data_IF_217710685913
#
_entry.id   IF_217710685913
#
_cell.length_a   1.000
_cell.length_b   1.000
_cell.length_c   1.000
_cell.angle_alpha   90.00
_cell.angle_beta   90.00
_cell.angle_gamma   90.00
#
_symmetry.space_group_name_H-M   'P 1'
#
loop_
_entity.id
_entity.type
_entity.pdbx_description
1 polymer ?
#
# COMPACT_ATOMS: atom_id res chain seq x y z
N UNK A 1 -27.41 -56.51 -27.06
CA UNK A 1 -27.36 -56.50 -28.22
C UNK A 1 -27.80 -55.02 -28.64
N UNK A 2 -26.77 -54.78 -29.19
CA UNK A 2 -27.09 -53.89 -30.44
C UNK A 2 -26.35 -52.79 -30.33
N UNK A 3 -25.32 -51.91 -31.45
CA UNK A 3 -24.37 -50.93 -31.45
C UNK A 3 -24.53 -50.04 -31.64
N UNK A 4 -23.56 -48.97 -31.30
CA UNK A 4 -23.55 -47.43 -31.65
C UNK A 4 -23.46 -46.33 -32.61
N UNK A 5 -23.41 -45.87 -33.22
CA UNK A 5 -23.29 -45.41 -34.79
C UNK A 5 -22.39 -44.63 -34.64
N UNK A 6 -21.58 -44.31 -34.76
CA UNK A 6 -20.19 -43.36 -35.65
C UNK A 6 -21.30 -42.38 -36.09
N UNK A 7 -20.65 -40.70 -36.13
CA UNK A 7 -20.53 -39.85 -37.10
C UNK A 7 -20.02 -38.47 -36.50
N UNK A 8 -19.12 -38.28 -36.64
CA UNK A 8 -18.67 -36.48 -36.57
C UNK A 8 -18.81 -35.75 -37.80
N UNK A 9 -19.76 -34.77 -37.76
CA UNK A 9 -19.54 -34.13 -38.87
C UNK A 9 -19.31 -32.63 -37.90
N UNK A 10 -17.95 -32.10 -38.14
CA UNK A 10 -17.96 -30.38 -37.81
C UNK A 10 -18.50 -29.44 -38.83
N UNK A 11 -18.74 -28.74 -38.54
CA UNK A 11 -19.34 -27.31 -39.47
C UNK A 11 -17.92 -26.63 -40.01
N UNK A 12 -17.22 -26.53 -41.40
CA UNK A 12 -16.24 -25.71 -41.48
C UNK A 12 -17.22 -24.04 -41.53
N UNK A 13 -16.12 -23.27 -41.91
CA UNK A 13 -16.07 -21.81 -41.49
C UNK A 13 -16.46 -21.07 -42.56
N UNK A 14 -17.35 -20.07 -42.27
CA UNK A 14 -18.14 -19.51 -43.19
C UNK A 14 -16.94 -18.60 -44.40
N UNK A 15 -17.62 -17.85 -45.66
CA UNK A 15 -16.81 -17.67 -46.85
C UNK A 15 -17.29 -16.13 -46.66
N UNK A 16 -16.03 -14.88 -46.19
CA UNK A 16 -16.50 -13.80 -46.51
C UNK A 16 -14.78 -13.02 -46.29
N UNK A 17 -14.43 -13.04 -47.19
CA UNK A 17 -13.30 -12.31 -47.41
C UNK A 17 -12.86 -12.29 -49.16
N UNK A 18 -13.35 -11.95 -50.32
CA UNK A 18 -12.98 -11.83 -51.82
C UNK A 18 -13.21 -9.76 -51.36
N UNK A 19 -12.14 -9.09 -51.63
CA UNK A 19 -12.24 -7.64 -52.34
C UNK A 19 -11.54 -6.92 -51.28
N UNK A 20 -10.14 -6.74 -51.36
CA UNK A 20 -9.96 -5.01 -51.69
C UNK A 20 -8.33 -5.92 -52.26
N UNK A 21 -8.49 -5.53 -53.74
CA UNK A 21 -7.51 -5.45 -54.33
C UNK A 21 -7.09 -4.05 -54.95
N UNK A 22 -5.66 -3.40 -54.59
CA UNK A 22 -5.02 -1.86 -54.85
C UNK A 22 -5.02 -0.97 -54.33
N UNK A 23 -3.71 -1.27 -53.29
CA UNK A 23 -3.30 0.30 -53.15
C UNK A 23 -1.74 0.09 -52.91
N UNK A 24 -0.81 -0.26 -54.60
CA UNK A 24 0.71 0.21 -54.73
C UNK A 24 0.75 1.08 -53.77
N UNK A 25 2.15 1.18 -52.72
CA UNK A 25 3.08 1.78 -52.13
C UNK A 25 4.14 2.35 -52.42
N UNK A 26 4.71 2.98 -53.00
CA UNK A 26 5.69 2.97 -53.42
C UNK A 26 6.82 3.19 -52.23
N UNK A 27 8.17 2.44 -52.53
CA UNK A 27 9.47 3.15 -52.00
C UNK A 27 9.65 1.94 -50.85
N UNK A 28 10.03 0.61 -50.99
CA UNK A 28 10.84 -0.44 -50.39
C UNK A 28 11.99 -0.88 -51.36
N UNK A 29 13.47 -0.57 -50.75
CA UNK A 29 14.46 -0.68 -51.24
C UNK A 29 14.74 -1.79 -51.22
N UNK A 30 15.23 -2.81 -51.82
CA UNK A 30 15.29 -4.08 -51.63
C UNK A 30 16.21 -4.81 -51.35
N UNK A 31 16.47 -4.81 -49.79
CA UNK A 31 17.54 -5.68 -49.11
C UNK A 31 18.22 -6.30 -49.63
N UNK A 32 19.87 -6.64 -50.21
CA UNK A 32 20.46 -7.30 -50.51
C UNK A 32 20.73 -8.58 -49.89
N UNK A 33 20.28 -9.57 -50.91
CA UNK A 33 19.99 -11.09 -50.21
C UNK A 33 21.30 -11.82 -49.53
N UNK A 34 22.15 -11.26 -49.33
CA UNK A 34 23.32 -11.70 -48.47
C UNK A 34 23.25 -11.69 -46.79
N UNK A 35 22.37 -11.12 -46.34
CA UNK A 35 21.86 -10.81 -44.84
C UNK A 35 20.60 -11.88 -44.52
N UNK A 36 20.13 -12.02 -45.44
CA UNK A 36 19.21 -13.37 -44.95
C UNK A 36 19.45 -14.79 -44.65
N UNK A 37 20.67 -14.89 -44.63
CA UNK A 37 20.96 -15.87 -43.69
C UNK A 37 21.57 -15.63 -42.20
N UNK A 38 21.51 -15.45 -41.92
CA UNK A 38 21.89 -14.50 -40.34
C UNK A 38 20.57 -14.32 -39.48
N UNK A 39 19.79 -14.68 -39.51
CA UNK A 39 18.53 -14.42 -38.99
C UNK A 39 17.62 -15.33 -39.46
N UNK A 40 18.00 -16.83 -38.97
CA UNK A 40 17.37 -18.37 -38.53
C UNK A 40 16.54 -17.64 -36.75
N UNK A 41 15.19 -17.13 -36.79
CA UNK A 41 14.48 -17.58 -35.97
C UNK A 41 14.18 -19.17 -35.37
N UNK A 42 14.96 -19.53 -34.15
CA UNK A 42 14.90 -20.60 -33.79
C UNK A 42 13.27 -21.31 -33.95
N UNK A 43 12.66 -22.11 -34.85
CA UNK A 43 11.26 -22.21 -34.74
C UNK A 43 11.08 -22.90 -32.95
N UNK A 44 9.93 -22.71 -32.88
CA UNK A 44 9.19 -23.09 -31.71
C UNK A 44 9.09 -24.66 -31.45
N UNK A 45 10.12 -24.90 -30.73
CA UNK A 45 10.28 -26.98 -30.20
C UNK A 45 11.74 -27.31 -30.34
N UNK A 46 12.81 -26.47 -31.91
CA UNK A 46 14.28 -26.72 -31.07
C UNK A 46 14.79 -26.70 -30.04
N UNK A 47 15.51 -27.33 -29.58
CA UNK A 47 16.58 -27.34 -28.25
C UNK A 47 17.21 -26.37 -28.28
N UNK A 48 17.54 -25.85 -27.95
CA UNK A 48 18.94 -24.44 -28.05
C UNK A 48 20.07 -25.03 -27.61
N UNK A 49 21.12 -25.72 -28.47
CA UNK A 49 22.14 -26.30 -27.52
C UNK A 49 22.44 -26.17 -26.38
N UNK A 50 22.19 -27.45 -25.37
CA UNK A 50 22.84 -27.65 -24.02
C UNK A 50 24.33 -26.85 -23.93
N UNK A 51 24.94 -26.83 -25.15
CA UNK A 51 27.00 -26.38 -25.09
C UNK A 51 26.93 -24.98 -24.94
N UNK A 52 25.79 -24.24 -25.61
CA UNK A 52 25.48 -22.87 -25.96
C UNK A 52 25.21 -22.10 -24.41
N UNK A 53 24.41 -22.90 -23.62
CA UNK A 53 23.77 -22.24 -22.49
C UNK A 53 25.01 -22.14 -21.13
N UNK A 54 24.86 -20.54 -21.20
CA UNK A 54 25.24 -20.02 -20.02
C UNK A 54 25.41 -20.58 -19.03
N UNK A 55 27.02 -20.45 -17.62
CA UNK A 55 26.98 -20.80 -16.58
C UNK A 55 25.76 -20.49 -15.46
N UNK A 56 25.41 -20.85 -14.60
CA UNK A 56 24.41 -20.79 -13.36
C UNK A 56 25.14 -19.56 -12.73
N UNK A 57 24.91 -18.04 -12.61
CA UNK A 57 25.77 -17.49 -11.52
C UNK A 57 25.89 -17.65 -10.00
N UNK A 58 25.00 -18.74 -9.46
CA UNK A 58 25.37 -19.39 -8.49
C UNK A 58 26.10 -20.52 -8.41
N UNK A 59 26.25 -21.31 -9.05
CA UNK A 59 27.00 -22.31 -9.27
C UNK A 59 27.88 -22.24 -10.82
N UNK A 60 29.48 -21.51 -10.58
CA UNK A 60 30.32 -21.52 -11.30
C UNK A 60 30.86 -22.92 -11.84
N UNK A 61 30.35 -23.28 -13.23
CA UNK A 61 30.54 -24.33 -13.97
C UNK A 61 29.83 -25.72 -13.73
N UNK A 62 28.37 -25.00 -13.80
CA UNK A 62 27.63 -25.64 -13.92
C UNK A 62 26.62 -25.04 -14.70
N UNK A 63 25.93 -25.56 -15.74
CA UNK A 63 24.93 -24.67 -16.89
C UNK A 63 24.12 -24.85 -16.76
N UNK A 64 22.93 -23.82 -17.20
CA UNK A 64 22.22 -23.54 -16.38
C UNK A 64 20.89 -24.21 -18.00
N UNK A 65 19.71 -24.70 -17.41
CA UNK A 65 18.62 -25.49 -17.70
C UNK A 65 17.31 -24.28 -18.38
N UNK A 66 17.61 -23.12 -17.68
CA UNK A 66 16.49 -22.23 -17.84
C UNK A 66 16.78 -20.49 -17.71
N UNK A 67 15.78 -20.06 -17.74
CA UNK A 67 15.90 -18.55 -17.37
C UNK A 67 15.09 -18.04 -16.57
N UNK A 68 15.28 -17.39 -15.28
CA UNK A 68 14.58 -16.75 -14.21
C UNK A 68 13.21 -15.84 -15.09
N UNK A 69 12.15 -16.60 -14.72
CA UNK A 69 10.86 -15.75 -15.19
C UNK A 69 10.86 -13.97 -14.81
N UNK A 70 11.21 -13.76 -13.76
CA UNK A 70 11.63 -12.55 -12.81
C UNK A 70 12.44 -11.51 -13.21
N UNK A 71 14.04 -12.38 -12.71
CA UNK A 71 14.99 -11.02 -13.34
C UNK A 71 15.77 -11.52 -14.69
N UNK A 72 15.51 -12.80 -15.35
CA UNK A 72 15.91 -13.01 -16.37
C UNK A 72 17.72 -13.90 -16.32
N UNK A 73 18.05 -14.14 -15.19
CA UNK A 73 19.13 -14.90 -14.79
C UNK A 73 18.93 -16.52 -15.08
N UNK A 74 20.70 -16.86 -15.71
CA UNK A 74 20.22 -17.99 -16.15
C UNK A 74 20.30 -19.09 -15.04
N UNK A 75 19.59 -20.31 -14.61
CA UNK A 75 19.59 -21.05 -13.68
C UNK A 75 20.02 -22.07 -14.06
N UNK A 76 20.73 -23.15 -13.42
CA UNK A 76 21.07 -24.39 -13.32
C UNK A 76 20.03 -25.52 -12.52
N UNK A 77 20.06 -26.62 -12.66
CA UNK A 77 18.59 -27.43 -12.04
C UNK A 77 18.19 -26.89 -10.47
N UNK A 78 19.21 -26.90 -9.49
CA UNK A 78 19.05 -26.60 -7.97
C UNK A 78 18.89 -25.24 -8.09
N UNK A 79 18.92 -24.27 -8.82
CA UNK A 79 18.41 -23.37 -8.62
C UNK A 79 17.27 -22.40 -9.26
N UNK A 80 16.69 -23.52 -10.33
CA UNK A 80 15.44 -23.30 -11.13
C UNK A 80 14.27 -24.18 -10.02
N UNK A 81 13.19 -23.15 -9.51
CA UNK A 81 12.05 -23.46 -9.04
C UNK A 81 10.94 -23.70 -10.06
N UNK A 82 10.45 -24.81 -10.42
CA UNK A 82 9.04 -24.70 -11.54
C UNK A 82 7.79 -24.01 -10.55
N UNK A 83 7.22 -23.36 -11.57
CA UNK A 83 6.01 -22.52 -11.81
C UNK A 83 4.87 -23.33 -13.06
N UNK A 84 3.83 -22.40 -12.44
CA UNK A 84 2.84 -22.60 -13.84
C UNK A 84 2.99 -22.91 -15.10
N UNK A 85 3.93 -21.85 -15.64
CA UNK A 85 4.04 -21.48 -16.86
C UNK A 85 5.39 -21.37 -16.84
N UNK A 86 6.51 -21.12 -15.82
CA UNK A 86 8.12 -21.14 -16.48
C UNK A 86 8.80 -20.89 -14.94
N UNK A 87 10.07 -21.16 -14.86
CA UNK A 87 10.69 -21.48 -13.49
C UNK A 87 11.00 -19.68 -13.24
N UNK A 88 11.01 -20.35 -11.48
CA UNK A 88 12.13 -18.94 -11.30
C UNK A 88 13.07 -19.15 -10.41
N UNK A 89 13.86 -18.37 -9.85
CA UNK A 89 15.15 -18.40 -9.26
C UNK A 89 15.26 -18.92 -7.67
N UNK A 90 15.98 -19.77 -7.20
CA UNK A 90 16.12 -19.04 -5.62
C UNK A 90 15.94 -17.60 -5.19
N UNK A 91 16.48 -16.98 -5.44
CA UNK A 91 16.60 -15.79 -5.15
C UNK A 91 15.69 -14.79 -5.40
N UNK A 92 14.63 -15.02 -6.14
CA UNK A 92 13.50 -14.36 -6.38
C UNK A 92 12.62 -15.00 -5.68
N UNK A 93 12.62 -16.49 -5.25
CA UNK A 93 11.74 -17.23 -4.56
C UNK A 93 11.77 -16.67 -3.10
N UNK A 94 13.55 -17.07 -2.74
CA UNK A 94 13.67 -16.25 -1.50
C UNK A 94 12.72 -14.47 -1.42
N UNK A 95 13.21 -14.32 -2.42
CA UNK A 95 12.59 -12.20 -2.05
C UNK A 95 11.30 -12.48 -1.56
N UNK A 96 10.47 -13.37 -2.40
CA UNK A 96 9.01 -13.51 -2.49
C UNK A 96 8.60 -14.28 -1.22
N UNK A 97 9.12 -15.45 -0.81
CA UNK A 97 9.29 -15.87 0.34
C UNK A 97 9.91 -15.09 1.87
N UNK A 98 10.64 -14.30 1.49
CA UNK A 98 11.21 -13.45 3.03
C UNK A 98 10.36 -12.46 2.98
N UNK A 99 9.60 -11.60 1.89
CA UNK A 99 8.26 -11.35 2.08
C UNK A 99 6.73 -11.69 2.41
N UNK A 100 6.59 -12.81 2.49
CA UNK A 100 5.67 -13.80 2.72
C UNK A 100 5.93 -14.44 3.70
N UNK A 101 7.52 -14.53 3.91
CA UNK A 101 7.69 -15.38 4.83
C UNK A 101 7.92 -14.27 6.56
N UNK A 102 7.82 -13.08 5.92
CA UNK A 102 7.50 -12.06 7.02
C UNK A 102 5.76 -11.99 7.71
N UNK A 103 5.23 -12.58 6.52
CA UNK A 103 3.88 -12.36 6.92
C UNK A 103 3.26 -13.62 7.44
N UNK A 104 4.07 -14.94 7.38
CA UNK A 104 4.23 -16.20 8.32
C UNK A 104 4.59 -15.65 10.04
N UNK A 105 6.21 -15.29 9.62
CA UNK A 105 6.59 -14.53 10.72
C UNK A 105 6.20 -13.69 11.78
N UNK A 106 5.10 -13.27 10.89
CA UNK A 106 4.54 -12.06 11.69
C UNK A 106 2.81 -12.83 12.60
N UNK A 107 2.58 -14.19 11.66
CA UNK A 107 1.18 -14.37 12.71
C UNK A 107 2.04 -15.16 14.03
N UNK A 108 3.41 -15.61 13.51
CA UNK A 108 4.21 -15.98 14.71
C UNK A 108 4.61 -15.41 16.09
N UNK A 109 4.81 -13.57 15.26
CA UNK A 109 5.49 -12.51 15.75
C UNK A 109 4.29 -11.80 16.60
N UNK A 110 3.70 -12.33 17.86
CA UNK A 110 3.17 -11.65 19.09
C UNK A 110 1.90 -11.27 18.96
N UNK A 111 1.28 -10.50 19.73
CA UNK A 111 -0.10 -10.04 19.81
C UNK A 111 0.46 -8.57 19.24
N UNK A 112 -0.66 -8.15 18.71
CA UNK A 112 -0.46 -6.91 18.26
C UNK A 112 -0.89 -5.95 18.88
N UNK A 113 0.15 -5.56 20.14
CA UNK A 113 0.27 -4.56 21.45
C UNK A 113 0.46 -3.42 20.92
N UNK A 114 0.15 -2.63 19.72
CA UNK A 114 0.00 -0.87 19.87
C UNK A 114 -1.72 -0.89 19.45
N UNK A 115 -1.64 -1.89 18.67
CA UNK A 115 -3.13 -2.00 18.35
C UNK A 115 -4.31 -1.67 19.46
N UNK A 116 -3.82 -2.51 20.36
CA UNK A 116 -4.44 -2.56 21.75
C UNK A 116 -4.73 -1.45 22.30
N UNK A 117 -3.26 -1.11 22.48
CA UNK A 117 -3.20 0.08 23.27
C UNK A 117 -3.62 1.08 22.90
N UNK A 118 -3.75 1.31 21.51
CA UNK A 118 -4.45 2.24 20.73
C UNK A 118 -5.77 2.64 21.08
N UNK A 119 -6.40 1.28 21.43
CA UNK A 119 -7.52 1.00 21.73
C UNK A 119 -7.97 0.94 23.09
N UNK A 120 -6.92 0.71 23.84
CA UNK A 120 -7.53 0.88 25.45
C UNK A 120 -7.28 2.86 25.29
N UNK A 121 -6.55 3.35 24.83
CA UNK A 121 -6.79 4.72 25.44
C UNK A 121 -7.58 5.29 24.27
N UNK A 122 -8.12 5.05 23.14
CA UNK A 122 -9.12 5.71 23.02
C UNK A 122 -11.02 5.17 23.76
N UNK A 123 -10.85 3.88 24.40
CA UNK A 123 -11.55 3.43 25.17
C UNK A 123 -11.87 4.44 26.71
N UNK A 124 -10.36 4.13 27.12
CA UNK A 124 -10.18 4.83 28.65
C UNK A 124 -10.57 6.14 28.06
N UNK A 125 -10.07 7.29 27.10
CA UNK A 125 -10.51 8.56 26.44
C UNK A 125 -12.31 8.94 26.72
N UNK A 126 -12.85 8.12 25.91
CA UNK A 126 -14.27 8.10 25.69
C UNK A 126 -15.15 7.97 27.19
N UNK A 127 -14.75 7.11 28.00
CA UNK A 127 -15.01 7.03 29.26
C UNK A 127 -14.81 8.18 30.27
N UNK A 128 -13.56 8.36 30.39
CA UNK A 128 -13.04 10.68 30.57
C UNK A 128 -14.13 11.57 30.14
N UNK A 129 -13.82 11.65 28.63
CA UNK A 129 -15.43 12.15 28.35
C UNK A 129 -16.54 11.75 28.81
N UNK A 130 -17.30 10.92 28.80
CA UNK A 130 -18.20 10.32 29.60
C UNK A 130 -18.81 10.85 30.78
N UNK A 131 -17.85 10.87 31.81
CA UNK A 131 -17.82 11.58 33.53
C UNK A 131 -17.34 12.65 33.35
N UNK A 132 -16.64 13.54 32.54
CA UNK A 132 -16.26 14.50 32.53
C UNK A 132 -16.07 15.98 31.43
N UNK A 133 -17.67 15.88 30.51
CA UNK A 133 -17.93 16.27 29.67
C UNK A 133 -16.93 17.18 28.83
N UNK A 134 -16.56 18.16 30.32
CA UNK A 134 -16.07 19.61 29.69
C UNK A 134 -14.49 19.03 29.28
N UNK A 135 -13.67 18.14 29.58
CA UNK A 135 -12.79 17.20 29.16
C UNK A 135 -12.06 17.13 27.51
N UNK A 136 -13.72 17.41 26.83
CA UNK A 136 -13.73 16.97 25.22
C UNK A 136 -13.50 18.51 25.36
N UNK A 137 -13.39 19.92 25.29
CA UNK A 137 -13.42 21.06 25.28
C UNK A 137 -11.36 21.46 24.86
N UNK A 138 -11.09 20.63 26.03
CA UNK A 138 -9.75 21.17 26.42
C UNK A 138 -8.78 20.15 25.23
N UNK A 139 -9.40 18.57 24.43
CA UNK A 139 -8.86 17.80 23.83
C UNK A 139 -9.42 17.55 22.22
N UNK A 140 -10.47 18.06 22.30
CA UNK A 140 -10.79 17.89 20.97
C UNK A 140 -10.19 18.88 20.14
N UNK A 141 -9.83 18.55 18.99
CA UNK A 141 -9.84 19.63 17.62
C UNK A 141 -10.61 20.62 17.51
N UNK A 142 -10.37 22.64 18.19
CA UNK A 142 -11.01 22.96 17.39
C UNK A 142 -10.20 24.28 16.65
N UNK A 143 -9.95 24.36 15.23
CA UNK A 143 -9.23 25.23 14.46
C UNK A 143 -8.92 26.80 15.24
N UNK A 144 -10.05 27.28 15.78
CA UNK A 144 -9.93 28.42 16.15
C UNK A 144 -9.41 28.84 17.61
N UNK A 145 -9.06 27.42 18.71
CA UNK A 145 -8.50 27.15 19.78
C UNK A 145 -7.11 26.96 19.80
N UNK A 146 -6.49 26.20 18.48
CA UNK A 146 -5.35 25.97 18.38
C UNK A 146 -4.03 26.74 18.56
N UNK A 147 -4.46 28.32 19.04
CA UNK A 147 -3.20 29.30 20.26
C UNK A 147 -3.25 28.94 21.32
N UNK A 148 -4.42 28.23 21.94
CA UNK A 148 -4.68 28.08 23.40
C UNK A 148 -4.21 26.12 23.98
N UNK A 149 -4.80 25.60 22.90
CA UNK A 149 -4.60 24.07 22.69
C UNK A 149 -3.67 23.47 21.68
N UNK A 150 -2.86 23.47 21.58
CA UNK A 150 -1.87 23.66 20.42
C UNK A 150 -2.22 21.81 20.22
N UNK A 151 -1.97 21.03 21.34
CA UNK A 151 -1.96 19.35 21.46
C UNK A 151 -3.21 19.06 21.31
N UNK A 152 -4.00 19.75 20.47
CA UNK A 152 -5.29 19.09 20.24
C UNK A 152 -5.21 18.30 19.13
N UNK A 153 -4.14 18.57 17.98
CA UNK A 153 -3.86 18.24 16.85
C UNK A 153 -3.74 16.58 16.64
N UNK A 154 -3.37 16.33 18.10
CA UNK A 154 -3.18 14.51 18.16
C UNK A 154 -4.17 13.90 19.54
N UNK A 155 -4.19 14.92 20.65
CA UNK A 155 -5.60 14.61 21.48
C UNK A 155 -6.50 14.22 20.85
N UNK A 156 -6.98 15.31 19.80
CA UNK A 156 -8.47 14.85 19.44
C UNK A 156 -8.85 13.09 18.73
N UNK A 157 -7.30 13.12 17.70
CA UNK A 157 -7.54 11.14 17.20
C UNK A 157 -7.83 10.38 18.63
N UNK A 158 -8.15 10.97 19.43
CA UNK A 158 -8.67 9.99 20.70
C UNK A 158 -9.70 10.14 21.56
N UNK A 159 -10.66 10.85 21.04
CA UNK A 159 -11.69 11.29 21.46
C UNK A 159 -12.89 10.83 20.68
N UNK A 160 -13.77 11.14 21.08
CA UNK A 160 -15.10 10.11 20.53
C UNK A 160 -16.38 10.76 20.38
N UNK A 161 -16.95 11.08 19.51
CA UNK A 161 -18.05 11.86 19.50
C UNK A 161 -19.51 11.01 20.15
N UNK A 162 -19.78 9.42 20.19
CA UNK A 162 -20.49 9.12 20.77
C UNK A 162 -20.50 7.49 20.38
N UNK A 163 -21.28 6.95 20.75
CA UNK A 163 -21.11 4.96 20.95
C UNK A 163 -20.90 4.37 19.88
N UNK A 164 -21.63 4.74 19.03
CA UNK A 164 -21.20 4.07 17.36
C UNK A 164 -19.86 4.58 16.70
N UNK A 165 -19.67 5.86 16.92
CA UNK A 165 -18.61 6.39 16.72
C UNK A 165 -17.13 5.41 16.58
N UNK A 166 -17.03 5.46 18.18
CA UNK A 166 -16.12 4.68 18.69
C UNK A 166 -15.89 3.03 18.54
N UNK A 167 -17.05 2.25 18.79
CA UNK A 167 -17.36 1.10 17.93
C UNK A 167 -17.17 0.60 16.76
N UNK A 168 -17.59 1.25 15.39
CA UNK A 168 -16.57 1.19 14.39
C UNK A 168 -15.62 1.72 14.05
N UNK A 169 -14.97 2.57 15.19
CA UNK A 169 -13.19 2.75 15.19
C UNK A 169 -12.52 1.71 15.58
N UNK A 170 -12.89 1.34 16.85
CA UNK A 170 -12.64 0.72 17.61
C UNK A 170 -12.02 -1.30 16.72
N UNK A 171 -13.46 -1.54 15.80
CA UNK A 171 -13.71 -2.66 15.24
C UNK A 171 -13.01 -1.95 13.89
N UNK A 172 -12.75 -1.24 12.93
CA UNK A 172 -11.62 -0.68 11.97
C UNK A 172 -9.76 -1.09 12.37
N UNK A 173 -10.11 -0.65 13.77
CA UNK A 173 -8.76 -0.67 14.66
C UNK A 173 -8.19 -2.08 14.69
N UNK A 174 -9.20 -2.98 15.74
CA UNK A 174 -9.03 -4.03 15.49
C UNK A 174 -8.59 -5.06 14.18
N UNK A 175 -9.47 -4.78 13.49
CA UNK A 175 -9.36 -5.94 12.38
C UNK A 175 -7.98 -5.79 11.37
N UNK A 176 -7.77 -4.41 11.33
CA UNK A 176 -7.01 -3.44 10.36
C UNK A 176 -5.65 -3.83 10.93
N UNK A 177 -5.56 -3.15 12.30
CA UNK A 177 -4.68 -3.01 13.27
C UNK A 177 -3.83 -4.70 13.39
N UNK A 178 -4.71 -5.67 13.69
CA UNK A 178 -3.98 -6.96 13.53
C UNK A 178 -3.42 -7.67 12.64
N UNK A 179 -3.69 -7.00 11.48
CA UNK A 179 -3.31 -7.46 10.32
C UNK A 179 -1.94 -6.31 9.70
N UNK A 180 -1.91 -5.70 9.95
CA UNK A 180 -0.90 -4.34 9.90
C UNK A 180 0.66 -4.38 10.61
N UNK A 181 0.22 -4.31 11.80
CA UNK A 181 1.12 -4.04 12.59
C UNK A 181 1.74 -5.45 12.97
N UNK A 182 1.65 -7.04 12.86
CA UNK A 182 2.83 -8.04 12.77
C UNK A 182 3.55 -7.71 11.15
N UNK A 183 3.15 -7.19 10.64
CA UNK A 183 3.73 -7.01 8.80
C UNK A 183 4.70 -5.72 9.34
N UNK A 184 4.28 -4.67 10.05
CA UNK A 184 5.63 -3.60 9.85
C UNK A 184 6.20 -3.69 11.16
N UNK A 185 5.72 -4.50 11.78
CA UNK A 185 6.50 -4.55 13.00
C UNK A 185 6.31 -2.84 14.08
N UNK A 186 6.52 -3.16 16.01
CA UNK A 186 5.31 -2.51 16.75
C UNK A 186 5.37 -0.46 16.05
N UNK A 187 6.41 -0.34 16.29
CA UNK A 187 7.27 0.98 16.67
C UNK A 187 7.03 1.72 15.32
N UNK A 188 6.97 1.02 13.50
CA UNK A 188 6.63 1.60 12.35
C UNK A 188 5.26 1.66 12.11
N UNK A 189 4.17 0.46 13.01
CA UNK A 189 2.94 0.62 13.08
C UNK A 189 2.62 1.77 13.63
N UNK A 190 3.23 2.31 15.34
CA UNK A 190 2.88 3.64 15.57
C UNK A 190 3.52 4.73 14.83
N UNK A 191 4.24 4.88 14.82
CA UNK A 191 4.28 5.53 13.47
C UNK A 191 3.46 6.02 12.60
N UNK A 192 3.46 4.98 11.88
CA UNK A 192 2.08 5.15 10.92
C UNK A 192 0.80 5.68 11.39
N UNK A 193 0.10 5.36 12.22
CA UNK A 193 -0.85 6.03 13.31
C UNK A 193 -0.90 7.39 13.33
N UNK A 194 0.26 7.67 14.22
CA UNK A 194 0.51 8.81 14.52
C UNK A 194 0.34 10.00 13.28
N UNK A 195 1.16 9.45 12.06
CA UNK A 195 1.19 10.32 10.64
C UNK A 195 0.32 10.86 10.46
N UNK A 196 -0.13 10.02 10.49
CA UNK A 196 -2.37 9.39 9.63
C UNK A 196 -3.20 10.10 10.34
N UNK A 197 -2.95 10.44 11.80
CA UNK A 197 -3.86 11.35 12.49
C UNK A 197 -3.16 12.65 12.20
N UNK A 198 -2.09 13.00 12.55
CA UNK A 198 -1.76 14.54 12.02
C UNK A 198 -1.81 14.57 10.68
N UNK A 199 -1.64 13.72 9.83
CA UNK A 199 -2.14 14.08 8.42
C UNK A 199 -4.03 14.38 8.09
N UNK A 200 -4.42 13.83 9.02
CA UNK A 200 -6.15 14.28 9.31
C UNK A 200 -6.31 15.51 9.51
N UNK A 201 -5.53 15.86 10.50
CA UNK A 201 -5.72 16.86 11.37
C UNK A 201 -5.32 18.41 10.34
N UNK A 202 -4.13 18.14 10.02
CA UNK A 202 -3.41 19.03 8.89
C UNK A 202 -4.56 19.51 7.85
N UNK A 203 -5.00 18.48 7.01
CA UNK A 203 -5.57 18.02 6.02
C UNK A 203 -7.70 19.19 6.50
N UNK A 204 -7.79 19.46 7.60
CA UNK A 204 -8.41 19.83 8.55
C UNK A 204 -8.34 20.92 8.44
N UNK A 205 -7.49 21.44 8.91
CA UNK A 205 -6.76 23.24 9.09
C UNK A 205 -6.42 23.76 7.83
N UNK A 206 -5.76 22.91 6.66
CA UNK A 206 -5.73 23.08 5.24
C UNK A 206 -7.50 23.48 4.68
N UNK A 207 -8.26 22.94 4.75
CA UNK A 207 -9.53 22.95 3.93
C UNK A 207 -10.16 24.48 5.02
N UNK A 208 -10.07 24.51 5.86
CA UNK A 208 -10.93 25.52 6.62
C UNK A 208 -10.32 27.09 6.23
N UNK A 209 -9.65 27.21 5.22
CA UNK A 209 -9.01 28.43 4.28
C UNK A 209 -9.63 28.46 3.11
N UNK A 210 -10.14 27.18 2.61
CA UNK A 210 -11.68 26.90 1.48
C UNK A 210 -12.61 27.35 1.95
N UNK A 211 -13.01 26.56 3.10
CA UNK A 211 -14.36 26.94 3.76
C UNK A 211 -14.26 26.95 5.66
N UNK A 212 -14.36 28.71 5.47
CA UNK A 212 -14.16 29.21 6.85
C UNK A 212 -15.01 28.78 8.16
N UNK A 213 -15.94 28.22 7.77
CA UNK A 213 -17.34 27.80 8.60
C UNK A 213 -16.61 26.92 9.33
N UNK A 214 -15.78 25.89 9.12
CA UNK A 214 -15.19 25.15 9.36
C UNK A 214 -14.25 24.95 10.79
N UNK A 215 -13.75 26.50 10.56
CA UNK A 215 -12.84 27.29 11.86
C UNK A 215 -13.06 26.66 13.52
N UNK A 216 -14.76 26.68 13.64
CA UNK A 216 -15.25 26.69 14.86
C UNK A 216 -15.87 25.20 14.94
N UNK A 217 -15.57 24.52 13.76
CA UNK A 217 -16.23 23.14 14.25
C UNK A 217 -15.42 22.06 14.87
N UNK A 218 -16.06 21.40 15.87
CA UNK A 218 -14.96 20.66 16.65
C UNK A 218 -14.73 19.51 15.98
N UNK A 219 -13.68 19.05 15.96
CA UNK A 219 -13.06 17.61 15.43
C UNK A 219 -12.62 16.37 16.15
N UNK A 220 -12.97 15.46 16.67
CA UNK A 220 -12.92 14.03 17.43
C UNK A 220 -12.81 12.96 16.57
N UNK A 221 -11.55 11.83 16.65
CA UNK A 221 -11.69 10.28 16.22
C UNK A 221 -10.80 10.25 15.77
N UNK A 222 -10.64 8.44 16.12
CA UNK A 222 -9.26 7.98 15.36
C UNK A 222 -9.31 7.36 13.99
N UNK A 223 -10.37 7.95 13.52
CA UNK A 223 -10.70 7.84 11.58
C UNK A 223 -9.36 8.21 11.08
N UNK A 224 -8.68 9.05 11.25
CA UNK A 224 -7.85 9.71 10.22
C UNK A 224 -6.85 9.12 10.33
N UNK A 225 -6.37 8.40 11.52
CA UNK A 225 -5.79 7.31 11.79
C UNK A 225 -5.93 5.61 10.84
N UNK A 226 -7.12 5.49 11.06
CA UNK A 226 -8.04 4.62 10.41
C UNK A 226 -7.52 4.36 8.89
N UNK A 227 -8.00 5.50 8.36
CA UNK A 227 -8.15 5.57 7.17
C UNK A 227 -6.82 5.57 6.50
N UNK A 228 -5.77 6.49 7.45
CA UNK A 228 -4.16 6.03 7.20
C UNK A 228 -3.96 4.01 6.81
N UNK A 229 -4.22 3.64 8.18
CA UNK A 229 -4.15 1.99 8.21
C UNK A 229 -4.83 1.60 7.03
N UNK A 230 -5.59 2.03 6.21
CA UNK A 230 -6.59 1.53 5.18
C UNK A 230 -5.43 1.95 4.01
N UNK A 231 -5.04 3.35 4.05
CA UNK A 231 -4.24 3.39 3.16
C UNK A 231 -2.62 2.49 2.81
N UNK A 232 -2.19 2.20 4.16
CA UNK A 232 -1.17 1.45 4.33
C UNK A 232 -1.51 -0.26 3.55
N UNK A 233 -2.75 -0.35 3.93
CA UNK A 233 -3.15 -1.59 3.18
C UNK A 233 -2.94 -1.87 2.11
N UNK A 234 -3.74 -0.70 1.42
CA UNK A 234 -3.50 -0.38 -0.35
C UNK A 234 -2.13 -0.43 -0.27
N UNK A 235 -0.86 -0.08 0.07
CA UNK A 235 0.19 0.32 -0.29
C UNK A 235 0.88 -1.57 -0.33
N UNK A 236 0.79 -1.94 0.89
CA UNK A 236 1.42 -3.27 1.17
C UNK A 236 0.26 -4.13 0.07
N UNK A 237 -0.70 -4.59 -0.21
CA UNK A 237 -1.30 -5.20 -1.36
C UNK A 237 -0.72 -4.38 -2.78
N UNK A 238 -0.42 -3.55 -3.22
CA UNK A 238 -0.01 -3.02 -4.65
C UNK A 238 1.66 -3.35 -4.19
N UNK A 239 2.35 -3.38 -3.59
CA UNK A 239 3.58 -3.67 -3.30
C UNK A 239 3.66 -5.30 -3.37
N UNK A 240 2.96 -6.34 -2.65
CA UNK A 240 2.91 -6.74 -2.97
C UNK A 240 1.97 -8.02 -4.08
N UNK A 241 1.45 -7.30 -5.37
CA UNK A 241 1.44 -7.91 -6.29
C UNK A 241 -0.38 -8.58 -6.32
N UNK A 242 -0.64 -7.83 -5.29
CA UNK A 242 -2.36 -8.56 -4.75
C UNK A 242 -3.15 -7.52 -5.68
N UNK A 243 -4.20 -7.82 -5.27
CA UNK A 243 -5.90 -7.29 -5.77
C UNK A 243 -5.81 -6.50 -4.99
N UNK A 244 -6.15 -4.73 -4.98
CA UNK A 244 -6.67 -3.69 -4.46
C UNK A 244 -8.05 -3.38 -4.72
N UNK A 245 -8.78 -4.01 -5.19
CA UNK A 245 -10.43 -3.78 -5.53
C UNK A 245 -11.46 -3.58 -4.01
N UNK A 246 -10.57 -4.87 -3.12
CA UNK A 246 -11.62 -4.46 -2.02
C UNK A 246 -11.28 -3.78 -1.21
N UNK A 247 -10.11 -3.22 -0.85
CA UNK A 247 -9.63 -2.14 -0.18
C UNK A 247 -10.15 -0.90 -0.83
N UNK A 248 -9.89 -0.26 -1.82
CA UNK A 248 -10.66 0.73 -2.80
C UNK A 248 -12.10 1.20 -2.54
N UNK A 249 -12.64 -0.21 -2.74
CA UNK A 249 -14.04 0.13 -2.77
C UNK A 249 -14.65 0.42 -0.99
N UNK A 250 -13.48 0.00 -0.24
CA UNK A 250 -13.58 0.35 1.26
C UNK A 250 -13.78 1.83 1.83
N UNK A 251 -12.75 2.02 1.46
CA UNK A 251 -12.64 3.41 1.15
C UNK A 251 -13.22 4.27 0.06
N UNK A 252 -13.52 4.04 -0.71
CA UNK A 252 -14.57 4.24 -1.88
C UNK A 252 -15.99 4.70 -1.23
N UNK A 253 -16.85 4.03 -0.54
CA UNK A 253 -17.79 3.44 0.05
C UNK A 253 -17.48 4.60 2.18
N UNK A 254 -16.75 4.61 2.28
CA UNK A 254 -16.49 5.27 3.94
C UNK A 254 -16.35 6.63 3.21
N UNK A 255 -15.57 6.92 2.68
CA UNK A 255 -15.81 8.46 1.98
C UNK A 255 -17.09 8.94 1.65
N UNK A 256 -17.75 8.15 1.10
CA UNK A 256 -19.00 8.58 0.32
C UNK A 256 -20.06 8.76 1.62
N UNK A 257 -19.82 7.37 2.43
CA UNK A 257 -20.46 7.97 3.72
C UNK A 257 -20.12 9.17 4.45
N UNK A 258 -19.43 9.57 4.73
CA UNK A 258 -18.30 10.78 5.50
C UNK A 258 -19.20 11.87 4.68
N UNK A 259 -19.29 12.14 3.44
CA UNK A 259 -19.81 13.31 2.93
C UNK A 259 -21.46 13.49 3.20
N UNK A 260 -21.91 11.57 3.11
CA UNK A 260 -23.46 12.04 3.24
C UNK A 260 -23.84 12.03 4.72
N UNK A 261 -22.98 12.24 6.14
CA UNK A 261 -23.93 12.13 7.22
C UNK A 261 -22.69 13.04 8.28
N UNK A 262 -23.21 14.27 8.57
CA UNK A 262 -23.58 14.83 8.90
C UNK A 262 -22.40 14.57 10.50
N UNK A 263 -21.38 15.85 10.78
CA UNK A 263 -20.68 15.21 11.96
C UNK A 263 -19.22 14.28 11.61
N UNK A 264 -19.06 13.72 10.43
CA UNK A 264 -18.14 13.27 9.80
C UNK A 264 -17.43 13.90 9.70
N UNK A 265 -16.11 13.83 9.73
CA UNK A 265 -14.88 14.80 9.09
C UNK A 265 -14.53 13.76 7.81
N UNK A 266 -15.23 14.04 6.88
CA UNK A 266 -14.25 13.49 5.85
C UNK A 266 -12.79 14.07 5.30
N UNK A 267 -13.06 15.42 5.83
CA UNK A 267 -11.71 16.31 5.69
C UNK A 267 -10.51 15.27 6.67
N UNK A 268 -10.58 14.99 7.51
CA UNK A 268 -9.57 14.16 8.40
C UNK A 268 -9.40 12.73 7.91
N UNK A 269 -10.27 12.67 7.12
CA UNK A 269 -10.45 10.91 6.68
C UNK A 269 -9.43 11.20 5.08
N UNK A 270 -9.28 12.05 4.47
CA UNK A 270 -8.52 11.84 3.32
C UNK A 270 -7.36 12.79 4.04
N UNK A 271 -6.85 13.59 4.46
CA UNK A 271 -6.02 13.81 4.93
C UNK A 271 -4.96 12.62 5.70
N UNK A 272 -5.80 11.98 6.56
CA UNK A 272 -5.24 10.81 7.32
C UNK A 272 -4.95 9.65 5.74
N UNK A 273 -5.50 9.00 5.04
CA UNK A 273 -5.66 8.25 3.88
C UNK A 273 -4.36 8.95 3.15
N UNK A 274 -4.02 10.17 2.63
CA UNK A 274 -2.74 10.18 2.05
C UNK A 274 -1.27 10.01 2.41
N UNK A 275 -1.48 11.04 4.08
CA UNK A 275 -0.43 10.51 4.81
C UNK A 275 0.02 9.48 5.26
N UNK A 276 -1.28 8.43 5.80
CA UNK A 276 -0.76 6.76 5.48
C UNK A 276 -0.18 6.01 4.82
N UNK A 277 -0.73 6.95 3.33
CA UNK A 277 -0.07 6.00 1.98
C UNK A 277 1.30 6.21 2.02
N UNK A 278 2.16 7.54 1.83
CA UNK A 278 2.59 8.19 1.67
C UNK A 278 3.98 7.67 2.90
N UNK A 279 3.69 7.70 4.20
CA UNK A 279 4.15 6.94 5.43
C UNK A 279 4.57 5.73 5.25
N UNK A 280 3.64 4.67 4.78
CA UNK A 280 3.75 3.07 4.50
C UNK A 280 4.91 3.21 3.45
N UNK A 281 4.77 3.74 2.28
CA UNK A 281 5.37 3.96 1.32
C UNK A 281 7.18 3.99 1.91
N UNK A 282 7.41 5.30 2.47
CA UNK A 282 8.60 5.65 2.88
C UNK A 282 9.20 4.17 4.07
N UNK A 283 7.77 3.73 4.88
CA UNK A 283 8.41 2.78 5.75
C UNK A 283 8.94 1.56 5.26
N UNK A 284 8.30 1.13 4.52
CA UNK A 284 8.38 0.07 3.80
C UNK A 284 9.59 -0.34 2.72
N UNK A 285 9.93 1.21 2.54
CA UNK A 285 11.27 1.07 2.06
C UNK A 285 12.84 1.36 2.24
N UNK A 286 12.19 1.63 3.41
CA UNK A 286 13.41 2.01 4.78
C UNK A 286 13.71 0.51 5.43
N UNK A 287 12.70 -0.22 5.39
CA UNK A 287 12.67 -1.47 5.90
C UNK A 287 13.51 -2.38 4.94
N UNK A 288 13.96 -1.87 3.98
CA UNK A 288 15.19 -2.75 3.01
C UNK A 288 15.91 -3.31 3.71
N UNK A 289 16.92 -4.37 3.94
CA UNK A 289 17.92 -4.33 4.06
C UNK A 289 18.92 -4.19 3.00
N UNK A 290 19.82 -3.04 3.88
CA UNK A 290 21.20 -2.37 2.87
C UNK A 290 22.15 -3.53 2.86
N UNK A 291 22.80 -3.83 2.46
CA UNK A 291 24.56 -4.94 2.14
C UNK A 291 25.17 -3.56 2.08
N UNK A 292 26.41 -4.48 3.24
CA UNK A 292 27.55 -3.62 3.96
C UNK A 292 26.90 -3.08 5.12
N UNK A 293 25.74 -2.75 5.81
CA UNK A 293 25.14 -1.93 6.86
C UNK A 293 24.67 -2.62 7.62
N UNK A 294 25.30 -2.45 9.48
CA UNK A 294 24.80 -2.83 10.66
C UNK A 294 23.63 -3.06 11.02
N UNK A 295 22.63 -3.75 11.55
CA UNK A 295 21.55 -3.31 12.34
C UNK A 295 21.13 -2.25 12.76
N UNK A 296 22.14 -1.83 13.92
CA UNK A 296 22.08 -1.15 14.81
C UNK A 296 21.84 -0.04 13.82
N UNK A 297 22.95 0.59 12.54
CA UNK A 297 22.71 1.71 12.10
C UNK A 297 21.28 1.72 11.20
N UNK A 298 20.87 0.57 10.77
CA UNK A 298 20.16 0.55 9.95
C UNK A 298 18.19 1.36 10.95
N UNK A 299 18.99 0.22 12.15
CA UNK A 299 17.48 0.70 13.27
C UNK A 299 17.29 2.19 13.57
N UNK A 300 18.59 2.68 13.47
CA UNK A 300 18.46 4.82 14.13
C UNK A 300 18.22 5.32 12.89
N UNK A 301 18.64 5.35 11.59
CA UNK A 301 18.33 5.80 10.39
C UNK A 301 16.70 5.41 10.58
N UNK A 302 15.60 4.60 10.47
CA UNK A 302 14.50 4.67 10.00
C UNK A 302 13.96 5.06 11.49
N UNK A 303 14.55 5.17 13.40
CA UNK A 303 14.06 5.97 14.10
C UNK A 303 13.84 7.36 13.11
N UNK A 304 15.20 7.72 13.13
CA UNK A 304 15.48 9.15 12.80
C UNK A 304 14.43 9.59 11.75
N UNK A 305 14.08 8.95 10.59
CA UNK A 305 13.17 9.18 9.93
C UNK A 305 11.72 9.07 10.18
N UNK A 306 11.65 8.16 11.20
CA UNK A 306 10.35 8.19 11.57
C UNK A 306 9.67 9.49 12.91
N UNK A 307 10.59 10.26 13.60
CA UNK A 307 10.52 11.03 13.96
C UNK A 307 10.57 11.93 13.29
N UNK A 308 11.59 12.21 11.90
CA UNK A 308 11.66 13.22 10.98
C UNK A 308 9.73 13.57 10.35
N UNK A 309 9.15 12.43 10.12
CA UNK A 309 8.19 12.48 9.81
C UNK A 309 6.61 12.66 10.34
N UNK A 310 7.25 12.04 11.55
CA UNK A 310 6.11 13.36 12.76
C UNK A 310 6.58 14.66 12.96
N UNK A 311 7.55 14.58 13.25
CA UNK A 311 8.21 16.33 13.26
C UNK A 311 8.05 16.85 12.52
N UNK A 312 7.90 16.74 10.97
CA UNK A 312 7.39 16.87 9.96
C UNK A 312 5.90 17.20 9.33
N UNK A 313 5.33 16.73 9.85
CA UNK A 313 3.88 16.67 10.66
C UNK A 313 2.98 17.55 11.12
N UNK A 314 3.74 17.28 12.40
CA UNK A 314 3.55 19.05 13.61
C UNK A 314 4.00 20.17 12.82
N UNK A 315 5.38 20.35 12.32
CA UNK A 315 5.62 21.62 11.30
C UNK A 315 4.78 21.95 10.22
N UNK A 316 3.81 20.78 9.20
CA UNK A 316 2.90 21.14 8.60
C UNK A 316 1.70 21.70 9.59
N UNK A 317 1.09 20.86 10.31
CA UNK A 317 0.19 21.28 11.10
C UNK A 317 -0.11 23.33 11.81
N UNK A 318 1.57 22.71 12.29
CA UNK A 318 1.78 24.63 12.47
C UNK A 318 1.51 25.69 11.65
N UNK A 319 2.63 25.25 10.36
CA UNK A 319 2.03 26.23 8.96
C UNK A 319 0.66 26.66 8.66
N UNK A 320 -0.08 25.45 8.92
CA UNK A 320 -1.52 25.59 8.05
C UNK A 320 -2.30 26.16 9.19
N UNK A 321 -1.80 26.18 10.70
CA UNK A 321 -2.51 27.10 11.66
C UNK A 321 -2.14 28.44 11.50
N UNK A 322 -0.97 28.64 11.17
CA UNK A 322 -0.45 30.23 11.08
C UNK A 322 -0.75 31.13 10.24
N UNK A 323 -0.95 30.12 8.66
CA UNK A 323 -1.72 30.62 7.45
C UNK A 323 -3.03 30.82 7.63
N UNK A 324 -4.17 30.02 8.75
CA UNK A 324 -4.96 29.99 9.03
C UNK A 324 -5.40 31.07 10.00
N UNK A 325 -4.56 31.59 10.57
CA UNK A 325 -4.65 32.61 11.62
C UNK A 325 -4.45 33.93 11.04
N UNK A 326 -3.35 34.27 9.81
CA UNK A 326 -2.94 35.25 9.21
C UNK A 326 -4.57 35.93 8.42
N UNK A 327 -5.04 34.59 7.84
CA UNK A 327 -5.96 35.04 6.91
C UNK A 327 -7.55 35.57 7.66
N UNK A 328 -7.40 34.54 8.61
CA UNK A 328 -9.34 34.45 9.37
C UNK A 328 -9.05 35.38 10.89
N UNK A 329 -7.70 35.66 11.74
CA UNK A 329 -7.37 36.03 12.97
C UNK A 329 -8.03 35.00 14.03
N UNK A 330 -8.15 34.02 13.45
CA UNK A 330 -8.33 32.93 14.32
C UNK A 330 -7.46 31.85 14.87
#
# INVERSE_FOLDING_TARGET
TDPLPSSSTRPGPPPLLRAVTGMVRPGLVPYPPAEREAMSIPSYGQRSDPRAAPDCPRHPGVRSVDYCKRCNRPMCVDCAIPTEVRSICVDCTSSKKRWMGSTSRAAAAGTPVVTYAMMAICIFMYVVTLLAPTTKLDLALVPAELMSHPWTVITGAFLHGGIMHILFNMLSLYWVGRAIEPVLGRWRFLTLYLVSALGGSAFILVWCLIQPSGIFVSTVGASGAVFGLFGAVFVLQRLGGSDTTAILTLLGINLVYGFMVSGISWQGHIGGAIAGVGATWVLVRMARPRPGVTQVYQNRREAVIALGMIAGMLVLNALAFRVLYEVYGA
#
